data_IF_881438543295
#
_entry.id   IF_881438543295
#
_cell.length_a   1.000
_cell.length_b   1.000
_cell.length_c   1.000
_cell.angle_alpha   90.00
_cell.angle_beta   90.00
_cell.angle_gamma   90.00
#
_symmetry.space_group_name_H-M   'P 1'
#
loop_
_entity.id
_entity.type
_entity.pdbx_description
1 polymer ?
#
# COMPACT_ATOMS: atom_id res chain seq x y z
N UNK A 1 7.80 -16.39 6.33
CA UNK A 1 6.27 -16.59 6.12
C UNK A 1 5.90 -15.04 5.63
N UNK A 2 5.60 -13.49 6.23
CA UNK A 2 5.72 -12.60 5.26
C UNK A 2 5.77 -12.94 3.82
N UNK A 3 7.00 -12.51 3.49
CA UNK A 3 7.65 -12.38 1.96
C UNK A 3 7.16 -13.72 1.32
N UNK A 4 7.17 -14.60 1.51
CA UNK A 4 6.39 -16.00 0.68
C UNK A 4 4.78 -15.68 0.35
N UNK A 5 4.43 -14.90 1.66
CA UNK A 5 2.48 -14.64 1.44
C UNK A 5 2.76 -13.31 0.14
N UNK A 6 3.72 -12.61 0.21
CA UNK A 6 4.29 -11.42 -0.68
C UNK A 6 4.31 -11.73 -2.13
N UNK A 7 4.70 -12.89 -2.49
CA UNK A 7 5.03 -13.98 -3.60
C UNK A 7 3.93 -14.44 -4.13
N UNK A 8 3.10 -15.33 -3.33
CA UNK A 8 2.06 -15.80 -3.93
C UNK A 8 0.87 -14.63 -4.28
N UNK A 9 0.94 -13.85 -3.32
CA UNK A 9 -0.33 -13.39 -4.18
C UNK A 9 0.09 -12.00 -4.85
N UNK A 10 -1.35 -12.16 -5.67
CA UNK A 10 -1.57 -11.16 -7.09
C UNK A 10 -1.52 -10.08 -7.15
N UNK A 11 -2.16 -9.53 -5.65
CA UNK A 11 -2.14 -8.04 -5.46
C UNK A 11 -1.84 -8.01 -3.84
N UNK A 12 -0.99 -6.61 -3.25
CA UNK A 12 -0.43 -6.49 -2.17
C UNK A 12 -0.77 -5.01 -1.77
N UNK A 13 -2.05 -4.56 -0.43
CA UNK A 13 -1.69 -3.80 0.13
C UNK A 13 -1.14 -3.53 1.44
N UNK A 14 -0.07 -2.36 1.21
CA UNK A 14 0.41 -1.78 2.25
C UNK A 14 -0.10 -0.77 2.94
N UNK A 15 -0.35 -1.48 4.36
CA UNK A 15 -1.08 -0.02 5.06
C UNK A 15 -0.63 0.03 6.70
N UNK A 16 -0.22 1.85 6.90
CA UNK A 16 0.59 2.24 7.55
C UNK A 16 -0.30 3.58 8.67
N UNK A 17 -0.75 3.46 9.77
CA UNK A 17 -0.62 4.67 10.08
C UNK A 17 0.68 5.90 9.93
N UNK A 18 0.42 6.90 10.31
CA UNK A 18 1.65 8.06 10.16
C UNK A 18 1.87 8.62 11.94
N UNK A 19 2.82 8.26 11.94
CA UNK A 19 3.81 8.42 12.73
C UNK A 19 5.15 9.25 12.58
N UNK A 20 5.02 10.34 13.17
CA UNK A 20 5.90 11.80 13.32
C UNK A 20 6.25 11.84 11.44
N UNK A 21 5.09 11.78 10.91
CA UNK A 21 4.56 12.30 9.27
C UNK A 21 5.53 11.22 8.46
N UNK A 22 5.96 10.30 8.80
CA UNK A 22 6.08 8.57 8.31
C UNK A 22 5.42 7.50 8.39
N UNK A 23 5.67 6.51 8.03
CA UNK A 23 5.29 5.09 8.00
C UNK A 23 5.89 4.13 9.43
N UNK A 24 5.15 3.27 9.83
CA UNK A 24 5.17 3.05 11.08
C UNK A 24 6.54 1.93 10.71
N UNK A 25 7.78 1.88 11.84
CA UNK A 25 9.18 1.17 12.11
C UNK A 25 8.78 -0.34 11.18
N UNK A 26 7.89 -0.81 11.96
CA UNK A 26 6.97 -2.51 11.23
C UNK A 26 6.87 -2.26 10.18
N UNK A 27 6.24 -1.70 9.58
CA UNK A 27 6.14 -1.32 7.84
C UNK A 27 7.58 -1.21 7.18
N UNK A 28 8.41 -0.39 7.63
CA UNK A 28 9.16 0.23 7.03
C UNK A 28 10.77 -1.51 6.95
N UNK A 29 10.23 -2.03 8.37
CA UNK A 29 11.53 -3.11 8.55
C UNK A 29 10.87 -4.11 7.73
N UNK A 30 9.50 -4.33 7.09
CA UNK A 30 8.99 -5.36 5.72
C UNK A 30 9.52 -4.88 5.17
N UNK A 31 9.23 -3.60 4.45
CA UNK A 31 9.75 -3.01 2.76
C UNK A 31 11.57 -3.36 2.73
N UNK A 32 12.12 -2.99 3.48
CA UNK A 32 13.25 -3.22 3.44
C UNK A 32 13.54 -4.52 3.34
N UNK A 33 13.64 -5.17 3.87
CA UNK A 33 13.68 -6.83 4.11
C UNK A 33 12.87 -7.60 2.97
N UNK A 34 11.67 -7.18 2.33
CA UNK A 34 10.91 -7.85 1.01
C UNK A 34 12.20 -7.04 -0.11
N UNK A 35 12.39 -6.03 0.05
CA UNK A 35 12.78 -5.25 -0.89
C UNK A 35 14.07 -5.92 -1.68
N UNK A 36 14.64 -6.11 -0.54
CA UNK A 36 16.84 -7.34 -0.67
C UNK A 36 15.81 -8.22 -0.97
N UNK A 37 15.28 -9.23 -0.49
CA UNK A 37 14.99 -10.30 -0.96
C UNK A 37 14.51 -11.07 -1.97
N UNK A 38 13.35 -10.43 -2.27
CA UNK A 38 12.64 -10.08 -3.26
C UNK A 38 13.12 -9.87 -5.24
N UNK A 39 13.88 -8.98 -4.89
CA UNK A 39 15.05 -8.33 -5.94
C UNK A 39 16.31 -9.41 -5.92
N UNK A 40 16.49 -9.87 -4.58
CA UNK A 40 17.55 -10.81 -5.75
C UNK A 40 17.45 -12.23 -5.83
N UNK A 41 15.77 -12.66 -5.93
CA UNK A 41 15.25 -13.53 -6.28
C UNK A 41 14.97 -13.12 -7.62
N UNK A 42 15.44 -12.40 -7.89
CA UNK A 42 14.89 -12.03 -9.50
C UNK A 42 13.79 -11.22 -10.01
N UNK A 43 13.17 -10.27 -8.86
CA UNK A 43 12.75 -9.38 -9.04
C UNK A 43 11.41 -9.98 -8.90
N UNK A 44 10.78 -11.11 -7.72
CA UNK A 44 10.11 -11.96 -7.47
C UNK A 44 8.66 -11.20 -6.98
N UNK A 45 8.46 -9.80 -7.02
CA UNK A 45 7.34 -9.19 -6.90
C UNK A 45 6.54 -8.03 -8.29
N UNK A 46 7.56 -8.27 -9.44
CA UNK A 46 7.67 -7.68 -10.81
C UNK A 46 5.78 -7.77 -10.94
N UNK A 47 5.72 -7.03 -11.82
CA UNK A 47 3.92 -7.32 -12.59
C UNK A 47 2.96 -7.26 -11.72
N UNK A 48 2.74 -7.43 -10.38
CA UNK A 48 1.95 -7.30 -9.25
C UNK A 48 1.36 -5.98 -9.04
N UNK A 49 0.14 -6.28 -8.46
CA UNK A 49 -0.67 -4.73 -8.31
C UNK A 49 -0.09 -4.31 -6.34
N UNK A 50 0.25 -3.79 -6.41
CA UNK A 50 0.69 -2.50 -5.62
C UNK A 50 -0.23 -1.41 -5.02
N UNK A 51 -0.47 -1.30 -4.07
CA UNK A 51 -1.36 0.32 -3.66
C UNK A 51 -0.97 0.09 -1.40
N UNK A 52 -0.60 1.47 -1.65
CA UNK A 52 -0.30 2.06 -0.15
C UNK A 52 -1.44 2.52 0.03
N UNK A 53 -1.59 2.19 1.44
CA UNK A 53 -3.11 2.93 2.19
C UNK A 53 -2.07 3.42 3.47
N UNK A 54 -2.94 4.62 3.97
CA UNK A 54 -2.25 5.68 5.24
C UNK A 54 -3.74 6.31 5.95
N UNK A 55 -3.02 5.67 7.30
CA UNK A 55 -4.18 6.65 8.39
C UNK A 55 -3.38 7.59 8.88
N UNK A 56 -4.39 8.67 9.08
CA UNK A 56 -3.64 10.14 10.20
C UNK A 56 -4.74 10.85 10.86
N UNK A 57 -4.28 11.36 11.52
CA UNK A 57 -5.15 12.14 12.55
C UNK A 57 -5.26 13.63 11.97
N UNK A 58 -4.17 14.52 11.45
CA UNK A 58 -4.37 16.09 11.12
C UNK A 58 -3.79 16.05 9.73
N UNK A 59 -2.24 16.08 10.06
CA UNK A 59 -1.41 15.93 8.74
C UNK A 59 -0.36 14.67 8.72
N UNK A 60 0.88 14.96 7.56
CA UNK A 60 1.53 13.80 7.75
C UNK A 60 1.47 12.74 6.92
N UNK A 61 0.69 12.42 6.13
CA UNK A 61 0.83 11.11 5.19
C UNK A 61 0.67 10.91 4.23
N UNK A 62 1.26 12.27 3.57
CA UNK A 62 1.58 12.21 1.97
C UNK A 62 3.06 11.68 2.16
N UNK A 63 3.89 11.70 2.96
CA UNK A 63 5.31 11.02 2.95
C UNK A 63 5.22 9.82 3.30
N UNK A 64 4.42 9.75 4.51
CA UNK A 64 4.38 8.10 4.52
C UNK A 64 3.42 7.13 3.56
N UNK A 65 3.17 8.14 2.73
CA UNK A 65 2.14 7.27 1.36
C UNK A 65 3.41 7.52 0.56
N UNK A 66 4.00 8.01 0.09
CA UNK A 66 5.05 8.21 -1.06
C UNK A 66 6.08 7.16 -0.64
N UNK A 67 6.94 7.25 0.97
CA UNK A 67 7.49 6.11 1.20
C UNK A 67 7.00 4.84 0.79
N UNK A 68 6.23 4.07 0.93
CA UNK A 68 5.56 3.31 0.50
C UNK A 68 5.22 3.08 -0.98
N UNK A 69 5.05 3.78 -1.26
CA UNK A 69 5.07 3.21 -3.26
C UNK A 69 6.26 3.79 -3.27
N UNK A 70 7.38 4.34 -3.26
CA UNK A 70 8.84 3.57 -3.77
C UNK A 70 8.80 2.43 -3.60
N UNK A 71 8.56 1.98 -3.01
CA UNK A 71 9.03 0.38 -2.44
C UNK A 71 8.42 -0.16 -3.90
N UNK A 72 7.25 -0.53 -4.06
CA UNK A 72 5.92 -0.53 -5.16
C UNK A 72 7.20 -0.37 -6.60
N UNK A 73 7.17 1.13 -6.88
CA UNK A 73 7.91 1.56 -8.06
C UNK A 73 8.84 0.57 -7.84
N UNK A 74 10.21 0.68 -6.83
CA UNK A 74 11.66 0.34 -7.04
C UNK A 74 11.45 -1.25 -7.12
N UNK A 75 10.33 -2.09 -7.11
CA UNK A 75 9.81 -3.54 -7.24
C UNK A 75 9.74 -4.14 -8.72
N UNK A 76 9.45 -2.84 -9.49
CA UNK A 76 8.21 -3.18 -10.80
C UNK A 76 6.77 -3.28 -10.53
N UNK A 77 6.23 -3.02 -9.84
CA UNK A 77 4.81 -3.65 -9.57
C UNK A 77 4.12 -2.48 -9.70
N UNK A 78 3.13 -2.54 -10.60
CA UNK A 78 2.10 -1.79 -10.93
C UNK A 78 1.41 -1.27 -9.88
N UNK A 79 1.14 0.33 -9.72
CA UNK A 79 0.41 0.97 -8.30
C UNK A 79 -0.89 1.56 -9.33
N UNK A 80 -1.93 0.57 -8.49
CA UNK A 80 -3.13 1.09 -8.43
C UNK A 80 -3.40 2.59 -7.64
N UNK A 81 -3.88 3.55 -8.54
CA UNK A 81 -4.57 4.43 -7.66
C UNK A 81 -6.42 4.69 -7.61
N UNK A 82 -6.49 5.56 -6.86
CA UNK A 82 -8.03 5.53 -6.89
C UNK A 82 -8.50 6.70 -7.43
N UNK A 83 -9.64 7.03 -6.58
CA UNK A 83 -10.13 8.62 -7.27
C UNK A 83 -9.27 9.63 -6.53
N UNK A 84 -8.01 9.54 -5.15
CA UNK A 84 -7.64 10.51 -4.45
C UNK A 84 -6.57 9.76 -4.33
N UNK A 85 -5.65 10.15 -3.30
CA UNK A 85 -4.43 9.58 -1.97
C UNK A 85 -5.17 8.42 -1.26
N UNK A 86 -4.42 7.30 -1.31
CA UNK A 86 -5.58 6.44 -0.41
C UNK A 86 -5.05 6.47 1.15
N UNK A 87 -5.64 7.65 1.33
CA UNK A 87 -5.41 8.72 2.98
C UNK A 87 -6.73 8.71 3.18
N UNK A 88 -6.68 7.85 4.86
CA UNK A 88 -7.95 8.15 5.74
C UNK A 88 -8.13 8.78 6.99
N UNK A 89 -8.20 9.86 6.97
CA UNK A 89 -8.30 10.54 8.67
C UNK A 89 -9.50 9.93 9.91
N UNK A 90 -8.46 9.37 10.50
CA UNK A 90 -8.79 9.00 12.04
C UNK A 90 -7.77 9.05 13.15
N UNK A 91 -8.18 9.63 14.21
CA UNK A 91 -7.85 9.56 15.59
C UNK A 91 -7.55 8.34 16.12
N UNK A 92 -8.05 7.96 16.77
CA UNK A 92 -8.75 7.05 17.67
C UNK A 92 -8.76 5.80 16.94
N UNK A 93 -8.56 4.77 17.36
CA UNK A 93 -9.00 3.23 16.61
C UNK A 93 -9.98 3.63 16.51
N UNK A 94 -10.22 3.16 14.84
CA UNK A 94 -11.95 3.27 14.42
C UNK A 94 -11.98 4.32 13.90
N UNK A 95 -11.79 5.45 14.28
CA UNK A 95 -12.17 6.25 13.58
C UNK A 95 -12.45 6.75 12.59
N UNK A 96 -11.65 6.14 11.73
CA UNK A 96 -11.29 5.91 10.35
C UNK A 96 -12.72 5.59 9.45
N UNK A 97 -13.28 5.16 10.21
CA UNK A 97 -15.11 4.69 9.75
C UNK A 97 -15.73 5.75 9.89
N UNK A 98 -15.74 6.75 10.36
CA UNK A 98 -16.69 7.93 10.21
C UNK A 98 -16.12 9.04 9.18
N UNK A 99 -14.52 8.37 8.23
CA UNK A 99 -14.48 9.38 7.27
C UNK A 99 -14.63 8.89 6.03
N UNK A 100 -16.19 9.14 5.74
CA UNK A 100 -17.40 8.88 4.55
C UNK A 100 -16.19 9.12 3.46
N UNK A 101 -15.66 9.95 3.19
CA UNK A 101 -14.76 10.50 1.68
C UNK A 101 -13.68 9.12 1.54
N UNK A 102 -13.09 8.94 2.83
CA UNK A 102 -11.97 8.16 2.78
C UNK A 102 -12.55 6.69 2.55
N UNK A 103 -13.55 6.37 2.95
CA UNK A 103 -13.96 4.90 2.60
C UNK A 103 -14.47 4.98 1.42
N UNK A 104 -15.02 6.20 0.68
CA UNK A 104 -15.89 5.67 -0.56
C UNK A 104 -14.39 5.79 -1.65
N UNK A 105 -13.27 6.42 -1.24
CA UNK A 105 -11.90 6.42 -1.97
C UNK A 105 -11.35 4.94 -1.78
N UNK A 106 -11.31 4.48 -0.77
CA UNK A 106 -10.87 2.84 -0.29
C UNK A 106 -11.66 1.94 -1.09
N UNK A 107 -13.33 1.88 -1.07
CA UNK A 107 -14.20 1.24 -2.01
C UNK A 107 -13.61 1.20 -3.73
N UNK A 108 -13.13 2.11 -4.57
CA UNK A 108 -13.04 2.34 -5.90
C UNK A 108 -11.31 2.46 -5.60
N UNK A 109 -10.48 2.56 -5.32
CA UNK A 109 -8.83 1.69 -5.03
C UNK A 109 -9.61 -0.17 -4.96
N UNK A 110 -10.34 -0.53 -4.13
CA UNK A 110 -10.64 -2.01 -4.46
C UNK A 110 -11.36 -2.20 -5.73
N UNK A 111 -12.33 -1.57 -6.03
CA UNK A 111 -12.74 -2.00 -7.98
C UNK A 111 -11.27 -1.50 -8.62
N UNK A 112 -10.99 -0.85 -8.66
CA UNK A 112 -9.16 -0.60 -9.21
C UNK A 112 -8.42 -1.62 -9.14
N UNK A 113 -8.19 -2.25 -8.29
CA UNK A 113 -7.10 -3.27 -8.16
C UNK A 113 -7.76 -4.51 -8.54
N UNK A 114 -9.19 -4.82 -8.17
CA UNK A 114 -9.83 -6.18 -8.91
C UNK A 114 -9.50 -5.81 -10.44
N UNK A 115 -10.02 -4.89 -11.07
CA UNK A 115 -10.01 -4.53 -13.01
C UNK A 115 -8.34 -4.98 -12.72
N UNK A 116 -7.62 -4.43 -12.19
CA UNK A 116 -6.20 -4.27 -12.92
C UNK A 116 -5.22 -5.77 -12.61
N UNK A 117 -6.18 -6.44 -11.76
CA UNK A 117 -5.97 -7.97 -11.73
C UNK A 117 -6.06 -8.87 -12.14
N UNK A 118 -7.18 -8.83 -12.63
CA UNK A 118 -8.00 -9.35 -13.88
C UNK A 118 -7.52 -9.26 -15.10
N UNK A 119 -6.81 -8.22 -15.80
CA UNK A 119 -6.50 -7.53 -16.84
C UNK A 119 -4.52 -8.21 -16.91
N UNK A 120 -4.04 -8.46 -15.64
CA UNK A 120 -2.82 -8.99 -15.54
C UNK A 120 -2.80 -10.63 -15.70
N UNK A 121 -3.50 -10.87 -15.60
CA UNK A 121 -3.85 -12.26 -15.25
C UNK A 121 -4.64 -13.33 -16.33
N UNK A 122 -5.23 -11.98 -16.91
CA UNK A 122 -6.15 -12.63 -18.24
C UNK A 122 -5.20 -13.21 -19.41
#
# INVERSE_FOLDING_TARGET
DWIAKMIEADGIILGSPSYFADLSPELKALIDRAGFVTRAGGGLLRWKVGAAVVAMRRAGACHAFDSINHFFLASQMVVAGSNALNIGIGGEKGAVLQDAEGLANLRALGENMAWLMERLTA
#
